data_IF_152259707458
#
_entry.id   IF_152259707458
#
_cell.length_a   1.000
_cell.length_b   1.000
_cell.length_c   1.000
_cell.angle_alpha   90.00
_cell.angle_beta   90.00
_cell.angle_gamma   90.00
#
_symmetry.space_group_name_H-M   'P 1'
#
loop_
_entity.id
_entity.type
_entity.pdbx_description
1 polymer ?
#
# COMPACT_ATOMS: atom_id res chain seq x y z
N UNK A 1 -49.53 -49.49 23.36
CA UNK A 1 -50.23 -48.84 23.74
C UNK A 1 -49.96 -47.38 23.93
N UNK A 2 -50.53 -46.48 23.08
CA UNK A 2 -50.64 -44.86 22.82
C UNK A 2 -48.98 -44.53 22.00
N UNK A 3 -49.20 -44.37 20.84
CA UNK A 3 -48.70 -43.64 19.70
C UNK A 3 -48.76 -42.08 20.44
N UNK A 4 -48.02 -40.77 20.55
CA UNK A 4 -48.21 -39.43 20.65
C UNK A 4 -47.50 -38.70 19.22
N UNK A 5 -48.78 -38.91 18.58
CA UNK A 5 -48.23 -37.97 17.38
C UNK A 5 -47.48 -36.56 17.70
N UNK A 6 -46.54 -36.34 16.85
CA UNK A 6 -45.62 -35.06 16.80
C UNK A 6 -46.56 -33.85 15.76
N UNK A 7 -46.68 -32.98 16.61
CA UNK A 7 -47.65 -31.43 15.88
C UNK A 7 -46.31 -30.96 14.93
N UNK A 8 -46.12 -30.74 13.82
CA UNK A 8 -45.62 -29.94 12.93
C UNK A 8 -45.25 -28.30 13.20
N UNK A 9 -44.38 -27.76 13.76
CA UNK A 9 -44.92 -26.38 13.83
C UNK A 9 -44.97 -25.70 13.09
N UNK A 10 -46.24 -24.87 13.15
CA UNK A 10 -46.65 -23.43 11.99
C UNK A 10 -45.46 -22.76 11.03
N UNK A 11 -45.33 -22.99 9.87
CA UNK A 11 -44.42 -22.34 9.27
C UNK A 11 -44.72 -20.79 9.61
N UNK A 12 -43.73 -19.95 10.20
CA UNK A 12 -43.55 -18.32 10.29
C UNK A 12 -43.76 -17.68 8.90
N UNK A 13 -44.80 -17.22 8.86
CA UNK A 13 -45.03 -16.01 7.59
C UNK A 13 -44.10 -14.91 7.76
N UNK A 14 -43.03 -14.83 6.44
CA UNK A 14 -42.32 -14.00 6.50
C UNK A 14 -42.84 -12.39 6.04
N UNK A 15 -42.31 -11.69 7.18
CA UNK A 15 -43.33 -9.86 6.91
C UNK A 15 -43.00 -9.53 5.48
N UNK A 16 -44.21 -9.15 4.91
CA UNK A 16 -44.02 -8.80 3.55
C UNK A 16 -43.45 -6.89 3.88
N UNK A 17 -42.14 -7.12 3.12
CA UNK A 17 -41.74 -5.33 3.05
C UNK A 17 -42.24 -4.86 1.99
N UNK A 18 -42.60 -3.28 2.49
CA UNK A 18 -43.85 -2.55 1.88
C UNK A 18 -42.41 -2.61 0.51
N UNK A 19 -42.82 -2.37 -0.74
CA UNK A 19 -42.65 -2.33 -1.99
C UNK A 19 -42.64 -0.62 -2.44
N UNK A 20 -42.13 0.21 -1.53
CA UNK A 20 -41.98 1.46 -2.10
C UNK A 20 -40.53 2.11 -1.82
N UNK A 21 -39.28 1.51 -2.66
CA UNK A 21 -38.53 2.92 -2.49
C UNK A 21 -39.05 3.88 -3.74
N UNK A 22 -38.99 5.24 -2.94
CA UNK A 22 -39.07 6.26 -3.98
C UNK A 22 -37.80 6.75 -4.45
N UNK A 23 -37.40 6.59 -5.38
CA UNK A 23 -36.00 7.52 -5.42
C UNK A 23 -35.89 8.20 -5.53
N UNK A 24 -34.58 8.98 -5.17
CA UNK A 24 -34.05 10.50 -4.95
C UNK A 24 -33.79 10.86 -5.91
N UNK A 25 -34.29 12.08 -6.12
CA UNK A 25 -34.40 12.82 -7.39
C UNK A 25 -33.36 13.47 -7.50
N UNK A 26 -31.92 13.36 -6.40
CA UNK A 26 -30.51 13.39 -6.85
C UNK A 26 -29.78 12.25 -7.41
N UNK A 27 -30.96 10.62 -8.14
CA UNK A 27 -29.94 10.19 -8.56
C UNK A 27 -30.47 10.16 -9.97
N UNK A 28 -31.19 10.72 -10.74
CA UNK A 28 -31.87 10.76 -12.02
C UNK A 28 -30.21 11.47 -12.57
N UNK A 29 -29.87 9.81 -13.78
CA UNK A 29 -28.50 10.51 -14.88
C UNK A 29 -29.16 11.86 -15.37
N UNK A 30 -28.38 12.91 -15.17
CA UNK A 30 -27.82 14.12 -16.57
C UNK A 30 -27.73 13.09 -17.68
N UNK A 31 -28.67 13.70 -18.64
CA UNK A 31 -28.08 13.12 -19.99
C UNK A 31 -26.58 13.04 -20.88
N UNK A 32 -26.63 11.36 -20.85
CA UNK A 32 -25.50 11.09 -21.64
C UNK A 32 -24.52 12.03 -22.61
N UNK A 33 -23.53 12.33 -22.33
CA UNK A 33 -23.33 13.18 -23.74
C UNK A 33 -23.04 12.72 -24.65
N UNK A 34 -23.47 13.86 -26.42
CA UNK A 34 -23.57 12.85 -27.07
C UNK A 34 -22.01 12.43 -27.89
N UNK A 35 -22.53 10.45 -27.99
CA UNK A 35 -21.41 9.75 -28.38
C UNK A 35 -20.66 10.33 -29.82
N UNK A 36 -19.33 11.05 -29.75
CA UNK A 36 -19.11 11.34 -31.08
C UNK A 36 -18.34 10.08 -31.62
N UNK A 37 -19.26 9.44 -32.76
CA UNK A 37 -18.61 8.31 -33.49
C UNK A 37 -17.64 9.16 -34.52
N UNK A 38 -16.87 7.69 -34.69
CA UNK A 38 -16.03 7.57 -35.94
C UNK A 38 -16.21 8.19 -37.08
N UNK A 39 -17.61 8.75 -37.47
CA UNK A 39 -17.90 9.22 -38.76
C UNK A 39 -17.47 10.73 -39.30
N UNK A 40 -17.10 11.62 -37.75
CA UNK A 40 -17.03 13.04 -38.29
C UNK A 40 -15.09 12.94 -38.82
N UNK A 41 -14.39 11.89 -38.64
CA UNK A 41 -12.82 12.05 -38.65
C UNK A 41 -13.02 12.15 -40.70
N UNK A 42 -14.32 11.82 -41.16
CA UNK A 42 -13.94 11.62 -42.94
C UNK A 42 -14.34 12.47 -43.59
N UNK A 43 -15.24 13.93 -42.89
CA UNK A 43 -15.58 15.12 -43.74
C UNK A 43 -14.61 16.26 -43.55
N UNK A 44 -13.63 16.11 -43.11
CA UNK A 44 -13.03 17.18 -43.46
C UNK A 44 -11.24 17.38 -44.09
N UNK A 45 -11.45 16.18 -45.40
CA UNK A 45 -10.68 16.11 -46.29
C UNK A 45 -11.24 16.37 -48.00
N UNK A 46 -11.20 17.86 -48.56
CA UNK A 46 -11.10 18.25 -49.62
C UNK A 46 -11.13 19.73 -49.53
N UNK A 47 -10.24 20.44 -49.22
CA UNK A 47 -9.94 22.03 -49.82
C UNK A 47 -8.71 22.42 -49.50
N UNK A 48 -7.49 22.52 -49.93
CA UNK A 48 -6.50 23.53 -50.09
C UNK A 48 -5.37 22.61 -51.08
N UNK A 49 -5.63 22.54 -52.08
CA UNK A 49 -4.14 22.83 -53.15
C UNK A 49 -3.80 23.90 -53.51
N UNK A 50 -2.43 24.18 -52.71
CA UNK A 50 -2.10 25.35 -52.81
C UNK A 50 -0.71 25.06 -51.96
N UNK A 51 0.23 24.87 -53.28
CA UNK A 51 1.98 25.82 -53.17
C UNK A 51 2.78 25.65 -52.29
N UNK A 52 3.38 24.67 -51.89
CA UNK A 52 5.17 24.97 -51.80
C UNK A 52 5.36 25.87 -50.43
N UNK A 53 5.85 24.91 -49.52
CA UNK A 53 7.44 24.93 -48.66
C UNK A 53 7.20 24.03 -47.99
N UNK A 54 8.56 22.78 -48.40
CA UNK A 54 9.41 22.22 -47.42
C UNK A 54 10.04 22.55 -46.39
N UNK A 55 9.21 22.52 -45.40
CA UNK A 55 9.49 23.05 -43.88
C UNK A 55 9.03 21.82 -42.86
N UNK A 56 10.37 21.05 -42.81
CA UNK A 56 10.35 19.79 -41.93
C UNK A 56 9.97 20.58 -40.90
N UNK A 57 8.64 19.96 -40.47
CA UNK A 57 8.05 20.23 -39.21
C UNK A 57 8.83 19.37 -38.32
N UNK A 58 9.77 19.44 -37.50
CA UNK A 58 10.15 19.10 -36.67
C UNK A 58 9.28 18.63 -35.16
N UNK A 59 8.28 17.60 -35.17
CA UNK A 59 7.38 17.49 -33.76
C UNK A 59 8.69 17.92 -32.55
N UNK A 60 8.36 18.68 -32.10
CA UNK A 60 8.94 19.57 -30.87
C UNK A 60 8.74 18.16 -29.92
N UNK A 61 9.91 17.64 -29.08
CA UNK A 61 9.75 16.97 -28.21
C UNK A 61 8.81 17.26 -27.32
N UNK A 62 7.90 16.71 -26.77
CA UNK A 62 7.24 17.17 -25.46
C UNK A 62 8.09 16.86 -24.40
N UNK A 63 7.96 18.23 -23.76
CA UNK A 63 9.01 18.59 -22.66
C UNK A 63 8.77 17.04 -21.91
N UNK A 64 10.26 16.23 -21.61
CA UNK A 64 9.84 14.99 -20.53
C UNK A 64 9.35 15.51 -19.41
N UNK A 65 8.38 14.74 -18.91
CA UNK A 65 7.78 14.90 -17.70
C UNK A 65 8.82 15.20 -16.50
N UNK A 66 8.66 16.52 -15.80
CA UNK A 66 10.14 16.48 -14.91
C UNK A 66 9.52 15.42 -14.01
N UNK A 67 11.14 14.67 -13.48
CA UNK A 67 10.61 13.33 -12.70
C UNK A 67 11.00 14.62 -11.30
N UNK A 68 10.13 14.02 -10.67
CA UNK A 68 10.23 14.81 -9.09
C UNK A 68 9.53 14.53 -8.40
N UNK A 69 8.63 13.03 -8.53
CA UNK A 69 7.71 12.37 -7.67
C UNK A 69 8.78 11.16 -6.92
N UNK A 70 8.80 10.89 -5.44
CA UNK A 70 8.88 9.88 -4.43
C UNK A 70 7.70 9.28 -4.52
N UNK A 71 8.83 7.80 -4.69
CA UNK A 71 7.41 6.62 -4.77
C UNK A 71 7.97 5.92 -3.87
N UNK A 72 7.40 5.86 -2.46
CA UNK A 72 7.22 4.84 -1.28
C UNK A 72 6.74 3.43 -1.08
N UNK A 73 6.18 2.63 -2.43
CA UNK A 73 5.99 1.72 -2.49
C UNK A 73 6.41 1.03 -4.08
N UNK A 74 7.60 0.29 -4.10
CA UNK A 74 7.84 0.13 -5.04
C UNK A 74 8.82 -1.42 -4.75
N UNK A 75 8.36 -2.21 -5.43
CA UNK A 75 8.59 -3.75 -5.13
C UNK A 75 10.38 -3.89 -5.92
N UNK A 76 11.40 -5.06 -5.11
CA UNK A 76 12.64 -5.37 -6.34
C UNK A 76 12.39 -7.11 -5.25
N UNK A 77 13.33 -7.68 -6.49
CA UNK A 77 13.29 -8.81 -6.89
C UNK A 77 14.78 -9.61 -6.35
N UNK A 78 15.87 -9.13 -5.55
CA UNK A 78 16.94 -9.61 -5.36
C UNK A 78 17.17 -11.14 -5.75
N UNK A 79 18.32 -11.46 -6.34
CA UNK A 79 18.64 -12.75 -7.06
C UNK A 79 18.73 -13.32 -6.21
N UNK A 80 18.92 -13.34 -5.14
CA UNK A 80 18.83 -14.14 -4.01
C UNK A 80 17.73 -14.77 -3.41
N UNK A 81 16.40 -13.75 -3.29
CA UNK A 81 15.16 -14.01 -2.83
C UNK A 81 14.57 -14.78 -4.23
N UNK A 82 14.74 -14.31 -5.35
CA UNK A 82 14.04 -14.76 -6.55
C UNK A 82 14.65 -16.56 -6.64
N UNK A 83 15.93 -16.84 -6.09
CA UNK A 83 16.52 -18.12 -5.73
C UNK A 83 15.25 -18.67 -4.93
N UNK A 84 15.07 -18.36 -3.39
CA UNK A 84 14.50 -19.00 -2.36
C UNK A 84 12.68 -19.31 -2.88
N UNK A 85 12.17 -18.52 -3.87
CA UNK A 85 10.99 -18.27 -4.27
C UNK A 85 11.33 -19.98 -5.20
N UNK A 86 12.11 -19.82 -5.96
CA UNK A 86 12.23 -21.51 -6.66
C UNK A 86 12.38 -22.47 -5.70
N UNK A 87 13.21 -22.33 -4.84
CA UNK A 87 13.55 -23.39 -4.08
C UNK A 87 12.68 -23.88 -2.82
N UNK A 88 11.29 -23.12 -2.55
CA UNK A 88 10.39 -22.84 -2.01
C UNK A 88 9.30 -23.58 -2.22
N UNK A 89 8.94 -23.23 -3.82
CA UNK A 89 7.46 -23.43 -4.91
C UNK A 89 6.45 -22.96 -3.87
N UNK A 90 6.74 -21.63 -3.46
CA UNK A 90 5.85 -20.85 -2.66
C UNK A 90 5.26 -19.19 -3.84
N UNK A 91 4.28 -19.69 -4.57
CA UNK A 91 3.93 -18.89 -5.94
C UNK A 91 4.79 -18.52 -6.66
N UNK A 92 4.43 -17.79 -7.17
CA UNK A 92 5.69 -17.35 -8.44
C UNK A 92 5.67 -16.14 -8.35
N UNK A 93 7.40 -15.33 -8.43
CA UNK A 93 7.91 -14.57 -7.99
C UNK A 93 7.77 -13.64 -9.37
N UNK A 94 7.74 -12.57 -8.82
CA UNK A 94 6.95 -11.58 -10.66
C UNK A 94 8.27 -11.37 -10.92
N UNK A 95 8.33 -10.86 -12.49
CA UNK A 95 9.18 -10.43 -13.49
C UNK A 95 10.20 -9.37 -13.29
N UNK A 96 10.93 -9.21 -12.14
CA UNK A 96 11.81 -7.95 -12.59
C UNK A 96 13.41 -7.69 -12.70
N UNK A 97 14.10 -6.55 -13.03
CA UNK A 97 15.21 -6.03 -13.11
C UNK A 97 15.19 -4.55 -12.90
N UNK A 98 16.46 -3.71 -12.07
CA UNK A 98 16.81 -2.81 -12.18
C UNK A 98 16.20 -2.03 -13.42
N UNK A 99 16.78 -2.15 -14.64
CA UNK A 99 16.12 -1.14 -15.31
C UNK A 99 14.77 -1.57 -15.86
N UNK A 100 13.52 -2.39 -15.80
CA UNK A 100 12.64 -2.76 -15.45
C UNK A 100 11.77 -1.50 -14.99
N UNK A 101 12.81 -1.45 -13.71
CA UNK A 101 12.29 -0.52 -12.61
C UNK A 101 12.53 1.14 -13.03
N UNK A 102 13.53 1.21 -13.34
CA UNK A 102 13.89 2.73 -14.08
C UNK A 102 12.83 3.08 -15.84
N UNK A 103 12.83 2.47 -16.37
CA UNK A 103 12.16 2.52 -17.41
C UNK A 103 10.63 2.92 -17.23
N UNK A 104 9.79 2.26 -15.76
CA UNK A 104 8.57 2.96 -15.52
C UNK A 104 8.62 3.62 -14.62
N UNK A 105 9.58 3.96 -13.85
CA UNK A 105 9.41 5.44 -13.01
C UNK A 105 10.31 6.58 -14.20
N UNK A 106 10.39 6.41 -15.13
CA UNK A 106 10.39 7.49 -16.12
C UNK A 106 9.50 7.93 -16.66
N UNK A 107 8.76 6.77 -17.06
CA UNK A 107 7.25 7.24 -17.88
C UNK A 107 6.01 7.43 -16.99
N UNK A 108 5.96 7.50 -15.51
CA UNK A 108 5.30 8.13 -14.66
C UNK A 108 5.91 9.05 -13.72
N UNK A 109 7.10 10.08 -14.15
CA UNK A 109 8.29 11.41 -13.64
C UNK A 109 8.37 10.55 -12.23
N UNK A 110 8.73 9.21 -11.98
CA UNK A 110 9.27 9.45 -10.71
C UNK A 110 10.82 9.52 -10.58
N UNK A 111 11.49 10.26 -9.62
CA UNK A 111 12.72 10.27 -9.87
C UNK A 111 13.29 9.60 -8.74
N UNK A 112 12.62 8.92 -7.34
CA UNK A 112 13.21 8.16 -6.81
C UNK A 112 11.89 7.10 -5.91
N UNK A 113 12.30 6.11 -5.94
CA UNK A 113 11.83 4.78 -5.71
C UNK A 113 12.27 4.16 -4.63
N UNK A 114 11.59 4.12 -3.17
CA UNK A 114 12.22 3.21 -2.44
C UNK A 114 12.11 2.34 -2.24
N UNK A 115 12.70 0.99 -2.12
CA UNK A 115 12.92 -0.38 -2.85
C UNK A 115 12.30 -1.31 -1.38
N UNK A 116 10.93 -1.94 -1.35
CA UNK A 116 10.79 -2.91 -0.46
C UNK A 116 10.65 -4.42 -1.18
N UNK A 117 11.29 -5.24 -0.65
CA UNK A 117 11.60 -6.99 -1.06
C UNK A 117 9.33 -7.28 -1.48
N UNK A 118 9.49 -7.93 -2.29
CA UNK A 118 8.96 -8.50 -2.70
C UNK A 118 7.96 -9.67 -1.47
N UNK A 119 6.28 -9.94 -1.20
CA UNK A 119 6.14 -10.71 0.00
C UNK A 119 6.84 -12.34 -0.74
N UNK A 120 7.04 -13.26 0.17
CA UNK A 120 6.96 -13.34 1.74
C UNK A 120 8.32 -12.41 1.92
N UNK A 121 8.62 -11.94 1.63
CA UNK A 121 10.03 -10.38 1.82
C UNK A 121 11.47 -12.05 2.34
N UNK A 122 11.18 -12.76 3.58
CA UNK A 122 12.68 -12.82 3.85
C UNK A 122 12.17 -14.32 4.65
N UNK A 123 10.70 -14.49 5.35
CA UNK A 123 10.14 -15.16 6.01
C UNK A 123 9.37 -16.51 5.16
N UNK A 124 10.35 -17.40 4.45
CA UNK A 124 9.39 -18.61 3.75
C UNK A 124 9.19 -19.62 4.59
N UNK A 125 8.25 -20.52 4.30
CA UNK A 125 7.23 -21.41 4.90
C UNK A 125 7.91 -22.45 6.00
N UNK A 126 8.98 -22.27 5.46
CA UNK A 126 9.61 -23.58 6.32
C UNK A 126 10.49 -23.02 7.63
N UNK A 127 10.60 -21.92 8.19
CA UNK A 127 10.29 -21.19 9.69
C UNK A 127 11.94 -21.40 9.88
N UNK A 128 12.98 -21.25 9.36
CA UNK A 128 13.98 -21.64 9.30
C UNK A 128 14.67 -20.38 9.84
N UNK A 129 14.84 -19.76 11.08
CA UNK A 129 15.34 -17.87 11.40
C UNK A 129 16.54 -17.91 10.84
N UNK A 130 17.79 -18.77 10.68
CA UNK A 130 18.93 -19.13 10.06
C UNK A 130 19.05 -18.36 8.53
N UNK A 131 18.67 -19.37 7.84
CA UNK A 131 17.86 -19.06 6.47
C UNK A 131 17.65 -17.62 6.17
N UNK A 132 16.79 -17.35 7.46
CA UNK A 132 15.58 -15.90 6.70
C UNK A 132 16.79 -14.99 7.51
N UNK A 133 17.68 -15.00 8.64
CA UNK A 133 18.73 -14.31 8.69
C UNK A 133 19.82 -13.89 7.71
N UNK A 134 20.21 -14.55 6.50
CA UNK A 134 21.07 -14.64 5.93
C UNK A 134 20.55 -14.18 4.91
N UNK A 135 19.14 -14.75 4.23
CA UNK A 135 18.18 -13.58 3.21
C UNK A 135 18.04 -12.52 3.37
N UNK A 136 17.78 -12.22 4.75
CA UNK A 136 17.33 -10.75 5.03
C UNK A 136 18.32 -9.48 4.41
N UNK A 137 20.43 -10.45 5.34
CA UNK A 137 20.97 -9.47 5.06
C UNK A 137 21.40 -9.32 3.46
N UNK A 138 21.51 -10.69 2.67
CA UNK A 138 22.01 -10.58 1.47
C UNK A 138 20.65 -9.50 0.40
N UNK A 139 19.48 -9.54 0.73
CA UNK A 139 18.56 -8.96 0.46
C UNK A 139 18.96 -7.42 0.35
N UNK A 140 18.96 -7.17 1.37
CA UNK A 140 19.24 -5.83 2.01
C UNK A 140 20.90 -4.98 1.46
N UNK A 141 21.94 -6.03 1.21
CA UNK A 141 23.13 -5.53 0.49
C UNK A 141 22.69 -5.39 -0.82
N UNK A 142 22.12 -6.21 -1.52
CA UNK A 142 21.41 -5.81 -2.56
C UNK A 142 20.89 -4.82 -3.23
N UNK A 143 19.80 -4.35 -2.32
CA UNK A 143 19.38 -3.13 -2.11
C UNK A 143 20.41 -1.46 -2.09
N UNK A 144 21.01 -2.07 -0.65
CA UNK A 144 22.60 -0.75 -0.93
C UNK A 144 22.85 -0.69 -1.86
N UNK A 145 23.81 -1.70 -3.00
CA UNK A 145 24.61 -1.82 -3.79
C UNK A 145 23.71 -0.77 -4.97
N UNK A 146 22.47 -1.40 -5.33
CA UNK A 146 21.37 -0.59 -6.35
C UNK A 146 21.54 0.63 -6.22
N UNK A 147 21.43 1.51 -4.82
CA UNK A 147 21.72 2.84 -4.57
C UNK A 147 22.91 2.87 -4.69
N UNK A 148 23.92 3.09 -4.95
CA UNK A 148 25.08 2.98 -5.58
C UNK A 148 25.37 3.17 -6.57
N UNK A 149 24.76 1.92 -7.58
CA UNK A 149 24.67 1.91 -9.02
C UNK A 149 24.06 2.85 -9.70
N UNK A 150 23.02 3.57 -9.21
CA UNK A 150 21.83 3.94 -9.49
C UNK A 150 21.64 5.42 -8.67
N UNK A 151 22.02 6.11 -8.06
CA UNK A 151 22.44 7.49 -7.42
C UNK A 151 20.96 8.40 -7.70
N UNK A 152 20.32 8.38 -6.54
CA UNK A 152 19.46 9.43 -6.67
C UNK A 152 17.91 8.38 -7.33
N UNK A 153 18.17 7.24 -7.57
CA UNK A 153 17.02 6.45 -8.43
C UNK A 153 16.68 5.55 -7.30
N UNK A 154 16.94 5.26 -5.99
CA UNK A 154 16.32 3.93 -5.57
C UNK A 154 17.06 4.62 -3.91
N UNK A 155 15.91 4.26 -2.93
CA UNK A 155 16.32 4.36 -1.28
C UNK A 155 15.69 3.13 -1.11
N UNK A 156 15.81 2.65 0.27
CA UNK A 156 15.75 1.41 1.02
C UNK A 156 14.90 1.06 2.01
N UNK A 157 13.26 0.43 1.63
CA UNK A 157 13.24 0.02 2.77
C UNK A 157 13.87 -1.48 3.35
N UNK A 158 14.86 -1.96 4.36
CA UNK A 158 15.38 -2.59 4.59
C UNK A 158 14.55 -4.43 5.53
N UNK A 159 14.83 -4.99 5.01
CA UNK A 159 13.97 -6.36 5.72
C UNK A 159 14.51 -6.79 6.93
N UNK A 160 13.88 -7.29 7.31
CA UNK A 160 14.07 -7.95 8.73
C UNK A 160 13.87 -9.58 9.29
N UNK A 161 14.31 -10.20 9.69
CA UNK A 161 14.07 -11.68 9.52
C UNK A 161 12.88 -11.62 10.71
N UNK A 162 12.00 -11.34 11.06
CA UNK A 162 10.52 -11.46 11.65
C UNK A 162 10.00 -12.56 11.29
N UNK A 163 9.73 -13.94 12.17
CA UNK A 163 9.35 -13.76 13.64
C UNK A 163 10.69 -13.36 14.81
N UNK A 164 11.67 -13.83 14.69
CA UNK A 164 13.31 -13.93 15.21
C UNK A 164 13.60 -12.62 15.33
N UNK A 165 12.82 -12.17 16.65
CA UNK A 165 12.88 -10.72 17.58
C UNK A 165 14.72 -10.13 17.50
N UNK A 166 15.82 -11.69 18.08
CA UNK A 166 16.79 -11.46 18.36
C UNK A 166 17.87 -11.25 16.82
N UNK A 167 17.27 -11.89 15.53
CA UNK A 167 18.17 -11.80 14.29
C UNK A 167 17.89 -10.39 14.02
N UNK A 168 15.95 -9.80 14.04
CA UNK A 168 15.83 -8.81 13.74
C UNK A 168 16.40 -7.65 14.49
N UNK A 169 16.39 -7.49 15.38
CA UNK A 169 17.59 -6.39 15.90
C UNK A 169 18.99 -6.16 15.90
N UNK A 170 19.40 -7.12 15.49
CA UNK A 170 20.82 -6.75 14.96
C UNK A 170 20.60 -6.91 13.13
N UNK A 171 19.73 -6.75 12.61
CA UNK A 171 19.73 -6.46 11.31
C UNK A 171 18.95 -5.20 11.62
N UNK A 172 18.45 -4.74 12.23
CA UNK A 172 18.02 -3.15 12.28
C UNK A 172 19.33 -2.21 12.73
N UNK A 173 20.04 -2.97 13.17
CA UNK A 173 21.56 -2.11 13.90
C UNK A 173 22.08 -2.04 12.53
N UNK A 174 21.94 -3.25 11.40
CA UNK A 174 22.81 -3.22 10.45
C UNK A 174 22.23 -2.38 9.22
N UNK A 175 21.54 -2.26 9.02
CA UNK A 175 20.26 -1.85 7.96
C UNK A 175 20.35 -0.35 8.17
N UNK A 176 20.15 0.24 9.53
CA UNK A 176 20.10 1.84 9.49
C UNK A 176 21.68 2.14 10.15
N UNK A 177 22.59 1.63 10.62
CA UNK A 177 23.41 2.16 10.64
C UNK A 177 24.74 1.54 9.76
N UNK A 178 24.90 1.04 9.44
CA UNK A 178 25.95 0.49 7.89
C UNK A 178 25.48 0.76 6.51
N UNK A 179 24.38 0.38 6.15
CA UNK A 179 23.56 0.26 5.32
C UNK A 179 23.38 1.89 5.37
N UNK A 180 22.77 2.46 5.86
CA UNK A 180 21.82 3.64 6.11
C UNK A 180 20.81 3.87 5.02
N UNK A 181 20.08 2.37 5.40
CA UNK A 181 18.64 2.06 4.73
C UNK A 181 17.77 2.93 4.95
N UNK A 182 16.69 3.37 4.33
CA UNK A 182 15.21 4.94 4.69
C UNK A 182 14.75 4.15 5.66
N UNK A 183 14.72 3.31 5.63
CA UNK A 183 13.48 2.81 7.06
C UNK A 183 13.51 1.20 6.54
N UNK A 184 12.67 0.65 7.16
CA UNK A 184 12.42 -0.74 7.74
C UNK A 184 11.47 -1.27 6.94
N UNK A 185 11.08 -2.34 6.01
CA UNK A 185 10.11 -3.06 5.39
C UNK A 185 9.58 -4.39 6.30
N UNK A 186 8.51 -4.31 6.57
CA UNK A 186 7.61 -4.95 7.68
C UNK A 186 6.40 -5.88 6.39
N UNK A 187 5.91 -6.80 6.59
CA UNK A 187 4.44 -7.68 5.85
C UNK A 187 3.48 -7.24 7.64
N UNK A 188 2.42 -7.21 7.56
CA UNK A 188 1.38 -7.74 8.50
C UNK A 188 1.24 -8.20 9.32
N UNK A 189 2.00 -9.51 8.70
CA UNK A 189 2.07 -10.60 9.88
C UNK A 189 2.83 -11.19 9.57
N UNK A 190 3.80 -12.13 10.53
CA UNK A 190 4.49 -12.94 10.62
C UNK A 190 4.36 -14.43 11.43
N UNK A 191 4.51 -15.42 10.45
CA UNK A 191 4.58 -17.08 11.64
C UNK A 191 2.40 -16.83 12.04
N UNK A 192 1.76 -16.04 11.52
CA UNK A 192 0.30 -16.16 11.99
C UNK A 192 0.05 -14.94 13.47
N UNK A 193 0.95 -14.43 13.53
CA UNK A 193 0.75 -13.20 13.91
C UNK A 193 1.18 -11.69 13.91
N UNK A 194 0.04 -11.20 13.99
CA UNK A 194 0.14 -9.54 13.84
C UNK A 194 0.94 -8.87 14.14
N UNK A 195 1.57 -7.75 13.80
CA UNK A 195 2.53 -6.73 14.40
C UNK A 195 2.51 -6.69 15.55
N UNK A 196 1.46 -6.65 16.16
CA UNK A 196 0.55 -5.86 17.25
C UNK A 196 0.78 -6.98 18.53
N UNK A 197 1.42 -7.86 18.11
CA UNK A 197 1.48 -9.22 19.03
C UNK A 197 3.05 -8.83 20.06
N UNK A 198 2.63 -9.10 21.43
CA UNK A 198 3.78 -8.72 22.46
C UNK A 198 4.70 -9.49 22.45
N UNK A 199 5.01 -10.42 21.73
CA UNK A 199 6.76 -11.10 21.33
C UNK A 199 7.16 -10.36 19.84
N UNK A 200 6.31 -9.26 19.91
CA UNK A 200 7.34 -8.22 18.73
C UNK A 200 7.98 -7.05 19.28
N UNK A 201 7.37 -6.62 20.79
CA UNK A 201 7.52 -5.82 21.62
C UNK A 201 9.12 -5.50 21.37
N UNK A 202 9.96 -6.22 21.59
CA UNK A 202 11.34 -5.79 21.80
C UNK A 202 12.22 -5.23 20.27
N UNK A 203 11.53 -5.16 19.22
CA UNK A 203 11.95 -4.99 17.92
C UNK A 203 11.18 -3.60 17.73
N UNK A 204 9.89 -3.32 18.12
CA UNK A 204 9.09 -2.00 17.77
C UNK A 204 10.22 -0.99 18.61
N UNK A 205 10.31 -1.50 20.37
CA UNK A 205 11.22 -0.11 21.25
C UNK A 205 12.38 0.20 20.86
N UNK A 206 13.25 -1.34 19.70
CA UNK A 206 14.30 -0.86 19.29
C UNK A 206 14.12 0.67 18.08
N UNK A 207 13.46 0.23 17.26
CA UNK A 207 12.59 1.40 15.84
C UNK A 207 12.08 2.72 16.35
N UNK A 208 11.10 2.20 17.73
CA UNK A 208 11.16 3.26 18.51
C UNK A 208 12.33 4.72 18.53
N UNK A 209 13.39 3.53 19.35
CA UNK A 209 14.39 4.49 20.03
C UNK A 209 14.87 5.66 18.98
N UNK A 210 15.09 4.73 17.54
CA UNK A 210 15.65 5.05 16.71
C UNK A 210 14.80 6.31 15.72
N UNK A 211 13.18 6.44 16.14
CA UNK A 211 12.26 6.67 15.42
C UNK A 211 12.45 6.84 13.87
N UNK A 212 12.40 5.11 13.88
CA UNK A 212 12.61 4.77 12.34
C UNK A 212 11.05 4.96 11.73
N UNK A 213 11.45 5.15 10.32
CA UNK A 213 10.07 5.11 9.65
C UNK A 213 9.82 3.54 9.07
N UNK A 214 9.28 2.95 9.90
CA UNK A 214 8.53 1.54 8.77
C UNK A 214 7.12 1.29 7.47
N UNK A 215 7.59 1.09 6.76
CA UNK A 215 6.30 0.99 5.72
C UNK A 215 6.05 -0.89 6.12
N UNK A 216 4.76 -0.79 5.64
CA UNK A 216 4.07 -2.03 5.59
C UNK A 216 3.69 -2.58 4.43
N UNK A 217 3.31 -4.02 4.59
CA UNK A 217 2.84 -4.54 2.89
C UNK A 217 1.77 -5.24 3.35
N UNK A 218 1.01 -5.39 3.14
CA UNK A 218 0.06 -6.97 3.27
C UNK A 218 0.67 -8.13 3.02
N UNK A 219 0.48 -9.15 3.80
CA UNK A 219 -0.01 -10.76 2.94
C UNK A 219 -1.38 -11.42 2.65
N UNK A 220 -1.68 -12.47 2.03
CA UNK A 220 -2.65 -13.65 2.22
C UNK A 220 -2.55 -14.29 3.36
N UNK A 221 -3.13 -13.55 4.90
CA UNK A 221 -3.33 -14.70 6.04
C UNK A 221 -3.83 -15.90 5.75
N UNK A 222 -3.03 -17.01 6.06
CA UNK A 222 -3.43 -17.93 6.37
C UNK A 222 -4.78 -18.43 6.73
N UNK A 223 -5.75 -17.66 7.47
CA UNK A 223 -7.00 -17.87 7.67
C UNK A 223 -7.87 -17.66 6.52
N UNK A 224 -7.84 -16.81 5.30
CA UNK A 224 -8.27 -16.29 4.58
C UNK A 224 -8.18 -16.72 2.81
N UNK A 225 -6.76 -17.46 2.92
CA UNK A 225 -6.26 -17.22 1.64
C UNK A 225 -7.24 -18.52 0.85
N UNK A 226 -7.18 -18.21 -0.51
CA UNK A 226 -8.36 -18.82 -1.64
C UNK A 226 -9.59 -19.19 -0.57
N UNK A 227 -10.12 -18.04 -0.09
CA UNK A 227 -11.22 -18.36 0.17
C UNK A 227 -12.38 -18.19 -0.34
N UNK A 228 -12.14 -17.23 -1.69
CA UNK A 228 -13.30 -17.18 -3.04
C UNK A 228 -12.97 -17.85 -4.35
N UNK A 229 -13.16 -18.70 -4.43
CA UNK A 229 -13.25 -19.50 -5.82
C UNK A 229 -13.13 -18.63 -6.48
N UNK A 230 -11.76 -18.78 -7.81
CA UNK A 230 -11.46 -17.73 -9.01
C UNK A 230 -11.34 -15.87 -8.35
N UNK A 231 -10.96 -15.80 -7.31
CA UNK A 231 -10.62 -14.25 -6.90
C UNK A 231 -9.48 -14.41 -6.08
N UNK A 232 -8.37 -14.20 -6.68
CA UNK A 232 -6.94 -13.25 -6.23
C UNK A 232 -7.47 -12.77 -5.01
N UNK A 233 -6.71 -13.34 -4.04
CA UNK A 233 -6.55 -12.59 -2.25
C UNK A 233 -6.30 -11.36 -2.21
N UNK A 234 -5.44 -11.28 -2.86
CA UNK A 234 -5.08 -9.51 -3.47
C UNK A 234 -6.49 -8.64 -3.00
N UNK A 235 -7.11 -8.98 -4.13
CA UNK A 235 -8.78 -8.18 -4.36
C UNK A 235 -9.32 -7.97 -2.96
N UNK A 236 -9.41 -8.63 -2.12
CA UNK A 236 -10.08 -8.41 -1.08
C UNK A 236 -9.37 -8.19 0.22
N UNK A 237 -7.85 -9.31 0.58
CA UNK A 237 -7.46 -9.62 1.81
C UNK A 237 -6.40 -8.53 1.79
N UNK A 238 -5.69 -8.15 1.04
CA UNK A 238 -4.60 -7.28 1.12
C UNK A 238 -5.38 -5.89 1.70
N UNK A 239 -6.02 -5.49 1.15
CA UNK A 239 -6.72 -4.31 1.88
C UNK A 239 -6.80 -4.53 3.48
N UNK A 240 -7.99 -5.86 3.74
CA UNK A 240 -8.37 -5.90 4.67
C UNK A 240 -7.51 -6.28 5.83
N UNK A 241 -5.99 -7.23 5.39
CA UNK A 241 -4.90 -7.27 6.35
C UNK A 241 -4.52 -5.76 6.98
N UNK A 242 -4.21 -5.13 6.09
CA UNK A 242 -4.21 -4.20 6.49
C UNK A 242 -4.45 -3.43 7.86
N UNK A 243 -6.09 -3.04 7.54
CA UNK A 243 -6.07 -2.78 8.92
C UNK A 243 -6.62 -3.24 10.03
N UNK A 244 -6.76 -5.20 9.70
CA UNK A 244 -6.18 -6.09 10.19
C UNK A 244 -4.77 -5.82 11.59
N UNK A 245 -3.93 -5.68 11.13
CA UNK A 245 -2.46 -5.00 11.27
C UNK A 245 -2.58 -4.05 12.06
N UNK A 246 -3.42 -2.71 11.62
CA UNK A 246 -3.47 -1.40 12.08
C UNK A 246 -4.60 -1.53 13.36
N UNK A 247 -5.32 -2.30 13.83
CA UNK A 247 -6.35 -2.67 14.26
C UNK A 247 -5.37 -3.54 15.68
N UNK A 248 -4.24 -4.71 15.47
CA UNK A 248 -3.44 -5.30 16.18
C UNK A 248 -2.65 -4.11 17.16
N UNK A 249 -2.00 -3.30 16.45
CA UNK A 249 -1.45 -2.52 16.80
C UNK A 249 -2.19 -1.57 17.99
N UNK A 250 -3.23 -0.93 18.07
CA UNK A 250 -3.99 -0.23 18.69
C UNK A 250 -4.47 -1.07 19.93
N UNK A 251 -4.83 -2.39 19.68
CA UNK A 251 -5.71 -2.90 20.88
C UNK A 251 -5.70 -4.04 21.00
N UNK A 252 -4.40 -4.58 20.25
CA UNK A 252 -3.64 -5.99 20.73
C UNK A 252 -3.18 -6.19 22.30
N UNK A 253 -2.24 -7.12 22.73
CA UNK A 253 -1.12 -6.93 23.69
C UNK A 253 -0.08 -6.54 24.08
N UNK A 254 0.31 -6.17 22.60
CA UNK A 254 1.76 -5.42 22.49
C UNK A 254 1.48 -4.00 22.99
N UNK A 255 0.64 -3.12 23.00
CA UNK A 255 -0.29 -1.81 23.03
C UNK A 255 1.07 -1.18 21.86
N UNK A 256 1.68 -1.74 21.15
CA UNK A 256 2.24 -0.90 20.33
C UNK A 256 2.46 0.70 19.92
N UNK A 257 1.15 0.79 19.76
CA UNK A 257 0.68 2.57 19.08
C UNK A 257 0.89 3.14 20.30
N UNK A 258 0.99 3.22 20.94
CA UNK A 258 1.08 3.54 22.71
C UNK A 258 2.49 3.82 23.44
N UNK A 259 3.15 2.52 23.25
CA UNK A 259 4.59 2.35 23.78
C UNK A 259 5.44 2.91 22.94
N UNK A 260 5.04 2.78 21.66
CA UNK A 260 6.25 2.71 20.34
C UNK A 260 5.57 4.46 19.94
N UNK A 261 5.82 5.40 20.23
CA UNK A 261 5.03 6.34 19.58
C UNK A 261 5.59 7.26 18.48
N UNK A 262 6.75 7.02 18.49
CA UNK A 262 8.13 8.09 17.70
C UNK A 262 8.15 7.15 16.22
N UNK A 263 7.64 5.85 16.06
CA UNK A 263 7.29 5.41 14.90
C UNK A 263 6.57 5.72 13.87
N UNK A 264 7.33 6.13 12.73
CA UNK A 264 6.38 6.58 11.41
C UNK A 264 6.01 5.83 10.71
N UNK A 265 4.87 4.74 10.47
CA UNK A 265 4.35 3.83 10.17
C UNK A 265 3.77 4.70 8.77
N UNK A 266 4.08 4.06 7.67
CA UNK A 266 4.02 3.82 5.97
C UNK A 266 2.70 2.40 5.74
N UNK A 267 1.70 3.09 5.81
CA UNK A 267 0.90 2.09 5.24
C UNK A 267 0.26 1.89 4.41
N UNK A 268 0.35 0.65 3.61
CA UNK A 268 0.13 0.79 2.15
C UNK A 268 -1.40 0.41 1.57
N UNK A 269 -1.38 0.83 0.46
CA UNK A 269 -2.73 0.78 0.07
C UNK A 269 -3.65 1.58 0.78
N UNK A 270 -3.41 3.52 0.78
CA UNK A 270 -4.18 4.29 1.79
C UNK A 270 -5.07 3.95 2.80
N UNK A 271 -3.95 2.34 3.76
CA UNK A 271 -4.67 1.84 5.04
C UNK A 271 -5.55 1.23 5.18
N UNK A 272 -5.74 0.36 3.60
CA UNK A 272 -6.69 -0.36 3.18
C UNK A 272 -8.30 -0.08 3.57
N UNK A 273 -9.11 -1.21 4.49
CA UNK A 273 -10.54 -1.28 4.81
C UNK A 273 -10.51 0.09 5.79
N UNK A 274 -9.69 0.26 6.52
CA UNK A 274 -9.32 1.44 8.00
C UNK A 274 -10.59 2.44 7.57
N UNK A 275 -11.32 2.92 6.65
CA UNK A 275 -12.04 4.55 6.84
C UNK A 275 -13.07 3.99 6.72
N UNK A 276 -13.43 2.51 6.17
CA UNK A 276 -14.96 2.02 6.54
C UNK A 276 -15.23 1.52 7.70
N UNK A 277 -14.33 1.03 8.57
CA UNK A 277 -13.81 0.28 9.83
C UNK A 277 -13.82 1.12 11.25
N UNK A 278 -13.59 2.60 10.48
CA UNK A 278 -13.45 3.31 12.18
C UNK A 278 -14.08 3.65 12.26
N UNK A 279 -15.59 3.78 12.45
CA UNK A 279 -16.48 3.53 13.14
C UNK A 279 -17.00 2.34 14.30
N UNK A 280 -15.78 1.03 13.60
CA UNK A 280 -16.28 0.01 14.40
C UNK A 280 -14.74 0.22 15.88
N UNK A 281 -13.75 0.92 15.02
CA UNK A 281 -13.08 1.09 16.31
C UNK A 281 -13.17 1.94 17.55
N UNK A 282 -13.87 3.08 17.14
CA UNK A 282 -14.63 4.04 18.15
C UNK A 282 -15.28 3.54 19.19
N UNK A 283 -16.47 2.24 18.45
CA UNK A 283 -17.08 1.48 19.34
C UNK A 283 -16.12 0.91 20.43
N UNK A 284 -15.51 -0.17 19.46
CA UNK A 284 -14.56 -0.29 20.72
C UNK A 284 -13.68 0.00 21.74
N UNK A 285 -13.41 1.13 21.62
CA UNK A 285 -12.74 2.41 22.65
C UNK A 285 -13.89 2.81 23.53
N UNK A 286 -15.12 2.70 22.74
CA UNK A 286 -16.17 3.10 23.90
C UNK A 286 -16.81 2.17 25.07
N UNK A 287 -16.81 1.21 24.57
CA UNK A 287 -16.98 -0.18 24.92
C UNK A 287 -16.02 -0.52 26.12
N UNK A 288 -14.95 -1.07 25.75
CA UNK A 288 -13.77 -1.07 26.53
C UNK A 288 -13.69 -0.05 27.53
N UNK A 289 -13.49 1.01 27.47
CA UNK A 289 -13.20 2.63 28.04
C UNK A 289 -11.99 2.52 28.31
N UNK A 290 -11.03 2.55 27.69
CA UNK A 290 -9.83 1.95 26.88
C UNK A 290 -9.34 4.02 27.52
N UNK A 291 -8.38 3.48 28.65
CA UNK A 291 -7.87 4.98 29.11
C UNK A 291 -6.79 5.63 28.62
N UNK A 292 -6.00 5.01 27.23
CA UNK A 292 -5.12 5.08 26.62
C UNK A 292 -5.61 5.52 25.90
N UNK A 293 -7.10 5.87 24.95
CA UNK A 293 -8.03 6.82 23.77
C UNK A 293 -8.93 7.75 24.46
N UNK A 294 -8.85 8.87 25.88
CA UNK A 294 -10.05 9.37 26.08
C UNK A 294 -10.39 10.33 24.99
N UNK A 295 -9.55 10.22 23.99
CA UNK A 295 -10.38 10.97 22.49
C UNK A 295 -10.92 10.15 21.30
N UNK A 296 -11.20 8.99 21.92
CA UNK A 296 -10.90 7.79 20.66
C UNK A 296 -9.96 7.59 20.05
N UNK A 297 -9.92 6.36 18.84
CA UNK A 297 -8.85 5.97 18.02
C UNK A 297 -8.29 6.78 16.78
N UNK A 298 -9.07 8.00 16.40
CA UNK A 298 -9.10 8.95 15.38
C UNK A 298 -7.79 9.56 15.61
N UNK A 299 -7.13 10.33 16.98
CA UNK A 299 -5.85 10.73 17.17
C UNK A 299 -4.37 9.89 17.08
N UNK A 300 -4.64 8.46 17.18
CA UNK A 300 -3.92 7.67 16.98
C UNK A 300 -3.41 7.19 15.28
N UNK A 301 -5.09 6.99 14.52
CA UNK A 301 -4.60 6.80 12.93
C UNK A 301 -3.87 7.88 12.37
N UNK A 302 -4.22 9.51 12.92
CA UNK A 302 -3.92 10.41 12.14
C UNK A 302 -2.10 10.83 12.64
N UNK A 303 -1.78 9.73 13.47
CA UNK A 303 0.14 9.89 13.37
C UNK A 303 0.44 9.00 12.57
N UNK A 304 -0.29 7.84 11.91
CA UNK A 304 0.63 7.47 10.68
C UNK A 304 0.43 7.73 9.44
N UNK A 305 1.39 7.81 8.81
CA UNK A 305 1.26 8.20 7.14
C UNK A 305 0.82 7.29 6.10
N UNK A 306 0.15 7.28 4.80
CA UNK A 306 -0.87 6.19 3.94
C UNK A 306 0.43 6.67 2.58
N UNK A 307 0.47 5.25 1.65
CA UNK A 307 0.73 5.65 0.66
C UNK A 307 -0.46 5.54 -0.25
N UNK A 308 -0.69 5.99 -1.98
CA UNK A 308 -1.93 5.82 -2.87
C UNK A 308 -1.94 4.45 -3.22
N UNK A 309 -0.82 3.29 -3.57
CA UNK A 309 -0.73 2.96 -4.40
C UNK A 309 -2.70 1.96 -4.30
N UNK A 310 -2.77 1.16 -5.42
CA UNK A 310 -4.27 1.05 -5.58
C UNK A 310 -5.30 1.18 -4.75
N UNK A 311 -5.17 2.42 -3.78
CA UNK A 311 -5.65 3.09 -2.54
C UNK A 311 -6.43 4.42 -3.22
N UNK A 312 -6.36 4.73 -4.75
CA UNK A 312 -5.96 5.81 -5.33
C UNK A 312 -7.63 6.47 -6.16
N UNK A 313 -8.66 5.87 -6.27
CA UNK A 313 -9.85 5.78 -6.52
C UNK A 313 -10.07 7.36 -5.77
N UNK A 314 -11.26 8.07 -6.50
CA UNK A 314 -11.91 9.06 -5.93
C UNK A 314 -12.87 8.99 -4.62
N UNK A 315 -13.32 7.97 -4.58
CA UNK A 315 -14.32 7.59 -3.48
C UNK A 315 -13.03 6.73 -2.61
N UNK A 316 -12.05 6.68 -2.38
CA UNK A 316 -11.52 6.07 -1.56
C UNK A 316 -10.43 7.20 -1.37
N UNK A 317 -9.97 8.33 -1.57
CA UNK A 317 -9.31 9.70 -1.32
C UNK A 317 -10.81 10.33 -0.27
N UNK A 318 -11.77 10.47 -0.64
CA UNK A 318 -12.64 11.14 0.05
C UNK A 318 -13.14 10.18 1.22
N UNK A 319 -12.91 9.57 1.20
CA UNK A 319 -12.93 8.39 2.85
C UNK A 319 -11.77 8.28 3.73
N UNK A 320 -10.83 8.42 3.00
CA UNK A 320 -9.60 8.37 3.87
C UNK A 320 -9.29 10.02 4.28
N UNK A 321 -9.28 10.59 3.60
CA UNK A 321 -9.51 12.43 3.57
C UNK A 321 -10.24 13.28 4.52
N UNK A 322 -11.20 12.11 5.03
CA UNK A 322 -12.17 12.54 6.65
C UNK A 322 -11.39 12.20 7.71
N UNK A 323 -10.57 10.92 7.79
CA UNK A 323 -9.67 10.94 8.76
C UNK A 323 -8.22 11.54 9.42
N UNK A 324 -7.77 11.54 8.04
CA UNK A 324 -6.52 11.88 8.19
C UNK A 324 -5.92 13.36 7.12
N UNK A 325 -5.11 14.21 7.37
CA UNK A 325 -5.11 15.49 6.45
C UNK A 325 -4.36 14.96 5.43
N UNK A 326 -3.84 15.66 3.91
CA UNK A 326 -3.21 15.61 3.34
C UNK A 326 -1.71 15.20 3.36
N UNK A 327 -1.31 15.69 4.24
CA UNK A 327 0.00 16.10 4.75
C UNK A 327 0.36 14.50 5.18
N UNK A 328 0.17 13.37 5.33
CA UNK A 328 0.03 12.50 5.81
C UNK A 328 -0.01 10.96 4.39
N UNK A 329 -0.53 11.66 3.49
CA UNK A 329 -0.43 11.06 2.11
C UNK A 329 1.01 11.03 1.48
N UNK A 330 1.43 9.94 0.77
CA UNK A 330 2.51 9.96 -0.05
C UNK A 330 2.60 9.11 -1.52
N UNK A 331 2.66 9.24 -2.34
CA UNK A 331 2.57 8.63 -3.95
C UNK A 331 3.12 7.42 -3.57
N UNK A 332 2.64 6.23 -3.88
CA UNK A 332 3.00 5.15 -4.11
C UNK A 332 2.60 4.08 -5.63
N UNK A 333 3.20 3.52 -5.89
CA UNK A 333 2.70 2.90 -6.82
C UNK A 333 2.77 0.93 -6.99
N UNK A 334 2.82 0.60 -6.09
CA UNK A 334 3.32 -0.60 -5.95
C UNK A 334 3.68 -1.60 -7.09
N UNK A 335 4.70 -1.01 -8.12
CA UNK A 335 5.44 -1.52 -9.05
C UNK A 335 6.24 -2.83 -8.95
N UNK A 336 6.39 -4.15 -9.59
CA UNK A 336 5.95 -4.43 -10.69
C UNK A 336 4.19 -4.90 -10.89
N UNK A 337 3.67 -4.98 -9.40
CA UNK A 337 2.48 -5.37 -9.68
C UNK A 337 1.37 -4.62 -10.86
N UNK A 338 1.80 -3.18 -10.79
CA UNK A 338 1.17 -2.12 -11.25
C UNK A 338 1.70 -1.06 -12.00
N UNK A 339 1.59 -0.28 -13.20
CA UNK A 339 2.48 0.60 -14.07
C UNK A 339 2.37 1.72 -12.63
N UNK A 340 3.56 2.34 -12.64
CA UNK A 340 3.87 3.52 -11.72
C UNK A 340 2.66 4.45 -12.39
N UNK A 341 2.38 4.45 -13.79
CA UNK A 341 1.37 5.96 -14.61
C UNK A 341 0.10 5.37 -13.78
N UNK A 342 -0.44 4.21 -13.44
CA UNK A 342 -1.72 3.98 -12.78
C UNK A 342 -2.53 4.94 -11.41
N UNK A 343 -1.43 5.32 -10.78
CA UNK A 343 -1.25 5.92 -9.78
C UNK A 343 -1.13 7.56 -9.66
N UNK A 344 -0.68 7.76 -10.86
CA UNK A 344 -0.15 9.37 -11.25
C UNK A 344 -1.63 9.38 -11.92
N UNK A 345 -2.35 9.08 -12.64
CA UNK A 345 -3.89 8.78 -13.34
C UNK A 345 -4.52 9.18 -12.13
N UNK A 346 -4.98 8.03 -11.12
CA UNK A 346 -5.96 8.39 -10.12
C UNK A 346 -5.61 9.64 -9.16
N UNK A 347 -4.47 9.71 -8.76
CA UNK A 347 -3.74 11.26 -8.40
C UNK A 347 -4.37 11.97 -9.14
N UNK A 348 -4.20 12.21 -10.35
CA UNK A 348 -4.84 13.19 -11.28
C UNK A 348 -6.87 13.32 -11.21
N UNK A 349 -7.01 12.58 -11.27
CA UNK A 349 -8.45 12.24 -10.99
C UNK A 349 -9.28 12.50 -9.83
N UNK A 350 -8.55 12.92 -8.73
CA UNK A 350 -9.33 13.63 -7.86
C UNK A 350 -8.61 15.35 -7.78
N UNK A 351 -9.86 15.88 -7.40
CA UNK A 351 -9.79 17.92 -7.38
C UNK A 351 -8.54 17.86 -6.16
N UNK A 352 -7.29 17.32 -6.12
CA UNK A 352 -6.38 18.00 -4.76
C UNK A 352 -6.14 19.52 -5.25
N UNK A 353 -5.57 20.32 -4.95
CA UNK A 353 -4.81 21.63 -5.01
C UNK A 353 -3.17 20.96 -5.64
N UNK A 354 -3.01 21.89 -6.52
CA UNK A 354 -1.14 21.97 -6.31
C UNK A 354 -0.41 21.87 -5.31
N UNK A 355 -0.85 22.52 -4.21
CA UNK A 355 0.31 22.14 -2.94
C UNK A 355 -0.06 21.11 -2.39
N UNK A 356 -1.20 20.30 -2.51
CA UNK A 356 -1.68 18.89 -1.86
C UNK A 356 -1.05 17.79 -3.00
N UNK A 357 -0.74 18.23 -4.20
CA UNK A 357 -0.24 17.00 -4.94
C UNK A 357 1.73 17.79 -5.07
N UNK A 358 2.13 18.14 -4.57
CA UNK A 358 3.75 18.47 -3.93
C UNK A 358 3.30 17.90 -3.53
N UNK A 359 2.96 17.73 -2.22
CA UNK A 359 2.90 17.20 -0.61
C UNK A 359 2.93 15.74 -0.93
N UNK A 360 1.85 15.22 -1.68
CA UNK A 360 1.51 13.77 -1.75
C UNK A 360 3.02 13.33 -2.77
N UNK A 361 3.41 14.16 -3.78
CA UNK A 361 4.47 13.68 -4.77
C UNK A 361 5.72 13.19 -4.16
N UNK A 362 5.99 14.15 -3.24
CA UNK A 362 7.23 14.46 -2.85
C UNK A 362 7.51 14.82 -1.55
N UNK A 363 7.15 16.47 -0.96
CA UNK A 363 7.36 16.55 0.40
C UNK A 363 7.54 15.83 1.81
N UNK A 364 6.10 15.27 1.43
CA UNK A 364 5.75 14.05 2.93
C UNK A 364 6.93 13.11 2.33
N UNK A 365 7.67 12.05 1.70
CA UNK A 365 8.11 11.51 1.53
C UNK A 365 9.83 12.23 2.13
N UNK A 366 10.16 13.29 2.02
CA UNK A 366 11.24 13.98 2.33
C UNK A 366 11.27 14.32 3.72
N UNK A 367 10.29 14.63 3.87
CA UNK A 367 9.93 14.95 5.61
C UNK A 367 10.64 14.08 6.75
N UNK A 368 9.82 12.51 6.15
CA UNK A 368 10.28 11.52 7.07
C UNK A 368 11.79 11.07 6.50
N UNK A 369 11.96 11.31 5.25
CA UNK A 369 13.06 10.43 4.70
C UNK A 369 14.30 11.54 4.15
N UNK A 370 14.58 12.46 4.19
CA UNK A 370 15.52 13.40 4.28
C UNK A 370 16.62 13.65 3.02
N UNK A 371 17.12 12.47 3.25
CA UNK A 371 18.28 11.56 2.20
C UNK A 371 17.63 11.23 1.09
N UNK A 372 16.44 11.40 1.13
CA UNK A 372 15.66 11.22 -0.97
C UNK A 372 15.87 12.80 -1.81
N UNK A 373 16.43 13.71 -0.92
CA UNK A 373 16.19 14.98 -1.11
C UNK A 373 17.49 15.09 -2.92
N UNK A 374 18.78 14.17 -2.71
CA UNK A 374 19.55 14.16 -3.93
C UNK A 374 20.92 14.36 -3.27
#
# INVERSE_FOLDING_TARGET
MNARLLQTPAMLQKPAWPRRFRFCTCCTPTAEPPNKTRRNFLAGGIAALGLGASGTKFAAAQPEPSKTRIDVHHHYLPPVQAKAFADSHVGNAPKWSPQMSLDDMDKAGVQTSVLSLVQPGVWFANGNAEASRKLARECNDYGAQLRKDYPGRFGLFAAIPLPDAEGSLREIEYALDVLKADGIGLYTSYAGKYLGDASFIPVFEELNRRKAVVYTHPVSPACCSNMIGGVQDGTVEYATDTTRTIASLIFGDGGTAFRCPDIRFIWSHSGGTLPFLIGRFIRQVAVKKDPRMPDGPVPVVKRFYYEIAQGNLPGQFAALLKLIPVSQLMFGSDYPYREGIEAVDGLNDYPFSDADRASINRETALRLMPRLAG
#
